data_IF_078203954753
#
_entry.id   IF_078203954753
#
_cell.length_a   1.000
_cell.length_b   1.000
_cell.length_c   1.000
_cell.angle_alpha   90.00
_cell.angle_beta   90.00
_cell.angle_gamma   90.00
#
_symmetry.space_group_name_H-M   'P 1'
#
loop_
_entity.id
_entity.type
_entity.pdbx_description
1 polymer ?
#
# COMPACT_ATOMS: atom_id res chain seq x y z
N UNK A 1 -4.85 1.95 -10.05
CA UNK A 1 -4.16 0.46 -10.44
C UNK A 1 -5.55 -0.47 -10.31
N UNK A 2 -5.79 -0.97 -11.54
CA UNK A 2 -6.62 -2.10 -11.34
C UNK A 2 -6.24 -3.56 -10.49
N UNK A 3 -6.59 -4.40 -9.80
CA UNK A 3 -6.59 -5.43 -9.59
C UNK A 3 -5.74 -6.36 -10.67
N UNK A 4 -6.03 -6.79 -11.84
CA UNK A 4 -5.36 -7.02 -12.73
C UNK A 4 -3.91 -7.23 -13.08
N UNK A 5 -4.12 -5.60 -13.19
CA UNK A 5 -2.21 -4.87 -13.38
C UNK A 5 -1.50 -5.06 -12.33
N UNK A 6 -2.35 -5.24 -11.11
CA UNK A 6 -1.37 -5.25 -9.68
C UNK A 6 -0.96 -6.99 -9.90
N UNK A 7 -2.00 -7.61 -10.17
CA UNK A 7 -1.96 -9.35 -9.76
C UNK A 7 -0.29 -9.72 -10.88
N UNK A 8 -0.68 -9.20 -11.80
CA UNK A 8 0.35 -9.16 -13.22
C UNK A 8 1.48 -8.20 -12.55
N UNK A 9 1.96 -7.64 -11.93
CA UNK A 9 3.12 -7.11 -11.42
C UNK A 9 3.68 -8.14 -10.12
N UNK A 10 2.60 -8.48 -9.49
CA UNK A 10 2.80 -9.29 -8.32
C UNK A 10 3.36 -10.74 -8.65
N UNK A 11 2.78 -11.22 -9.40
CA UNK A 11 2.86 -12.47 -9.91
C UNK A 11 3.91 -13.08 -10.87
N UNK A 12 4.75 -13.97 -10.87
CA UNK A 12 5.62 -14.13 -11.83
C UNK A 12 4.52 -14.65 -13.25
N UNK A 13 5.25 -14.59 -14.51
CA UNK A 13 4.59 -14.15 -15.77
C UNK A 13 4.15 -15.82 -15.81
N UNK A 14 2.82 -15.64 -16.73
CA UNK A 14 1.77 -17.42 -17.37
C UNK A 14 1.76 -18.37 -15.66
N UNK A 15 1.56 -17.69 -14.36
CA UNK A 15 1.91 -18.51 -13.27
C UNK A 15 -0.03 -18.20 -12.09
N UNK A 16 -0.25 -17.29 -12.90
CA UNK A 16 -1.69 -16.64 -12.17
C UNK A 16 -2.48 -18.08 -12.72
N UNK A 17 -3.63 -18.48 -11.42
CA UNK A 17 -4.47 -19.44 -11.54
C UNK A 17 -5.44 -19.07 -10.44
N UNK A 18 -6.56 -18.12 -10.67
CA UNK A 18 -7.78 -17.62 -10.31
C UNK A 18 -8.39 -18.44 -9.58
N UNK A 19 -9.47 -18.25 -8.65
CA UNK A 19 -10.27 -18.93 -7.54
C UNK A 19 -11.18 -18.43 -7.78
N UNK A 20 -12.50 -19.01 -7.81
CA UNK A 20 -13.66 -18.86 -7.33
C UNK A 20 -14.28 -17.27 -8.28
N UNK A 21 -13.72 -17.42 -9.34
CA UNK A 21 -14.06 -16.44 -10.38
C UNK A 21 -15.68 -15.78 -10.72
N UNK A 22 -16.51 -17.49 -10.39
CA UNK A 22 -18.01 -17.03 -10.97
C UNK A 22 -18.73 -16.72 -9.79
N UNK A 23 -18.03 -16.61 -8.39
CA UNK A 23 -18.98 -16.34 -7.32
C UNK A 23 -19.21 -15.12 -7.15
N UNK A 24 -20.42 -14.27 -7.11
CA UNK A 24 -21.37 -13.14 -7.29
C UNK A 24 -22.14 -13.18 -6.16
N UNK A 25 -22.05 -11.69 -5.64
CA UNK A 25 -22.87 -11.08 -4.58
C UNK A 25 -24.68 -11.07 -5.41
N UNK A 26 -25.44 -11.67 -4.42
CA UNK A 26 -26.94 -11.40 -4.11
C UNK A 26 -27.38 -9.94 -3.56
N UNK A 27 -28.87 -10.17 -3.43
CA UNK A 27 -29.24 -8.68 -2.32
C UNK A 27 -29.70 -9.84 -1.02
N UNK A 28 -29.35 -9.99 0.03
CA UNK A 28 -29.82 -10.62 0.98
C UNK A 28 -31.02 -10.50 2.28
N UNK A 29 -30.81 -8.75 1.56
CA UNK A 29 -31.43 -7.85 2.93
C UNK A 29 -32.55 -7.08 2.31
N UNK A 30 -33.00 -7.43 0.63
CA UNK A 30 -33.68 -6.76 -0.14
C UNK A 30 -33.41 -4.86 0.33
N UNK A 31 -32.09 -4.82 -0.09
CA UNK A 31 -31.87 -3.43 0.11
C UNK A 31 -33.16 -1.98 -0.31
N UNK A 32 -33.42 -1.95 -0.02
CA UNK A 32 -33.94 -0.31 -0.26
C UNK A 32 -33.57 0.56 -0.73
N UNK A 33 -32.95 1.25 -1.78
CA UNK A 33 -32.46 2.86 -2.72
C UNK A 33 -33.66 3.38 -2.60
N UNK A 34 -33.24 4.61 -2.96
CA UNK A 34 -34.09 5.49 -3.19
C UNK A 34 -33.64 6.04 -4.82
N UNK A 35 -32.13 5.82 -4.87
CA UNK A 35 -31.82 6.11 -6.35
C UNK A 35 -31.14 4.66 -7.56
N UNK A 36 -31.10 3.36 -6.79
CA UNK A 36 -31.37 2.40 -7.56
C UNK A 36 -30.51 1.20 -6.92
N UNK A 37 -31.82 0.24 -7.02
CA UNK A 37 -31.65 -1.70 -6.72
C UNK A 37 -30.41 -2.07 -6.62
N UNK A 38 -29.86 -2.24 -5.00
CA UNK A 38 -28.64 -3.02 -5.07
C UNK A 38 -27.88 -4.03 -6.52
N UNK A 39 -28.77 -4.81 -7.04
CA UNK A 39 -28.42 -5.61 -7.82
C UNK A 39 -27.79 -5.33 -9.36
N UNK A 40 -28.75 -3.78 -9.38
CA UNK A 40 -28.30 -2.65 -10.55
C UNK A 40 -27.16 -2.17 -10.18
N UNK A 41 -26.54 -2.11 -9.11
CA UNK A 41 -25.33 -1.17 -8.47
C UNK A 41 -24.66 -2.56 -9.06
N UNK A 42 -24.33 -3.48 -8.55
CA UNK A 42 -23.43 -4.42 -8.57
C UNK A 42 -23.29 -5.09 -10.05
N UNK A 43 -24.89 -5.17 -11.20
CA UNK A 43 -24.42 -5.55 -12.22
C UNK A 43 -23.53 -4.12 -13.29
N UNK A 44 -24.12 -2.90 -12.76
CA UNK A 44 -23.15 -1.69 -13.17
C UNK A 44 -21.61 -1.86 -13.28
N UNK A 45 -21.36 -2.51 -12.05
CA UNK A 45 -19.85 -2.27 -11.66
C UNK A 45 -19.17 -3.43 -12.26
N UNK A 46 -20.07 -4.63 -12.34
CA UNK A 46 -19.11 -5.76 -13.12
C UNK A 46 -19.18 -5.36 -14.18
N UNK A 47 -20.23 -5.09 -15.29
CA UNK A 47 -19.84 -4.45 -16.18
C UNK A 47 -18.73 -3.17 -16.39
N UNK A 48 -18.76 -2.47 -15.51
CA UNK A 48 -17.39 -1.34 -15.70
C UNK A 48 -16.30 -1.44 -15.64
N UNK A 49 -16.25 -2.71 -14.51
CA UNK A 49 -14.92 -2.87 -14.15
C UNK A 49 -14.15 -4.73 -14.79
N UNK A 50 -15.13 -5.42 -15.50
CA UNK A 50 -15.32 -6.18 -16.00
C UNK A 50 -14.81 -7.75 -14.49
N UNK A 51 -15.11 -7.07 -13.32
CA UNK A 51 -14.77 -8.09 -12.40
C UNK A 51 -16.18 -8.49 -12.06
N UNK A 52 -16.39 -10.09 -11.13
CA UNK A 52 -17.88 -10.49 -10.93
C UNK A 52 -17.70 -9.85 -8.82
N UNK A 53 -16.77 -8.78 -8.37
CA UNK A 53 -16.60 -8.43 -7.36
C UNK A 53 -15.50 -7.48 -6.78
N UNK A 54 -15.42 -6.89 -5.91
CA UNK A 54 -14.46 -5.82 -5.38
C UNK A 54 -13.28 -6.73 -4.64
N UNK A 55 -13.12 -8.24 -4.77
CA UNK A 55 -11.52 -8.68 -4.73
C UNK A 55 -11.36 -10.11 -5.97
N UNK A 56 -10.41 -10.03 -6.05
CA UNK A 56 -9.67 -11.12 -7.44
C UNK A 56 -8.77 -12.05 -6.09
N UNK A 57 -8.82 -13.60 -6.09
CA UNK A 57 -8.56 -14.43 -5.56
C UNK A 57 -7.52 -15.64 -6.29
N UNK A 58 -6.84 -15.76 -5.84
CA UNK A 58 -6.10 -17.19 -6.66
C UNK A 58 -4.76 -17.54 -6.04
N UNK A 59 -3.93 -18.49 -6.83
CA UNK A 59 -2.52 -18.82 -6.17
C UNK A 59 -1.60 -18.59 -7.44
N UNK A 60 -0.17 -18.03 -7.05
CA UNK A 60 0.96 -17.84 -8.34
C UNK A 60 1.65 -17.97 -8.01
N UNK A 61 3.02 -17.57 -8.31
CA UNK A 61 4.69 -17.97 -8.06
C UNK A 61 4.93 -16.27 -7.58
N UNK A 62 5.94 -16.22 -6.52
CA UNK A 62 6.85 -14.93 -6.60
C UNK A 62 7.83 -15.48 -6.33
N UNK A 63 8.64 -15.47 -7.67
CA UNK A 63 10.23 -16.13 -7.74
C UNK A 63 10.53 -17.06 -7.49
N UNK A 64 9.19 -17.98 -7.85
CA UNK A 64 9.24 -19.34 -8.42
C UNK A 64 8.61 -19.96 -6.93
N UNK A 65 8.15 -19.02 -5.70
CA UNK A 65 7.94 -19.55 -4.95
C UNK A 65 6.45 -19.24 -4.70
N UNK A 66 5.56 -21.05 -4.45
CA UNK A 66 4.19 -20.73 -4.89
C UNK A 66 3.57 -19.90 -3.69
N UNK A 67 2.75 -19.10 -3.98
CA UNK A 67 1.67 -18.10 -2.86
C UNK A 67 0.50 -18.20 -3.01
N UNK A 68 -0.45 -18.26 -2.12
CA UNK A 68 -1.72 -17.73 -2.24
C UNK A 68 -1.75 -16.19 -2.19
N UNK A 69 -2.38 -15.69 -3.44
CA UNK A 69 -2.66 -14.06 -3.18
C UNK A 69 -4.14 -13.16 -3.40
N UNK A 70 -4.55 -12.42 -2.61
CA UNK A 70 -5.83 -11.68 -2.51
C UNK A 70 -5.50 -10.29 -3.05
N UNK A 71 -6.19 -9.40 -4.78
CA UNK A 71 -6.13 -8.13 -4.60
C UNK A 71 -7.33 -7.90 -4.52
N UNK A 72 -7.56 -7.01 -3.80
CA UNK A 72 -8.69 -5.58 -3.73
C UNK A 72 -8.98 -5.06 -4.75
N UNK A 73 -10.35 -4.52 -5.79
CA UNK A 73 -10.11 -3.74 -6.21
C UNK A 73 -11.23 -2.04 -5.75
N UNK A 74 -10.68 -1.20 -5.67
CA UNK A 74 -11.23 -0.15 -5.31
C UNK A 74 -12.04 0.73 -6.30
N UNK A 75 -11.98 0.18 -7.77
CA UNK A 75 -12.76 0.67 -8.52
C UNK A 75 -14.32 -0.18 -8.59
N UNK A 76 -14.29 -1.46 -8.13
CA UNK A 76 -15.59 -1.95 -7.59
C UNK A 76 -16.06 -1.58 -6.20
N UNK A 77 -16.80 -0.92 -6.29
CA UNK A 77 -18.13 -0.22 -4.97
C UNK A 77 -17.17 0.47 -3.95
N UNK A 78 -15.94 1.22 -4.42
CA UNK A 78 -15.05 1.90 -3.50
C UNK A 78 -14.28 0.70 -2.95
N UNK A 79 -14.13 -0.50 -3.13
CA UNK A 79 -13.30 -1.84 -2.89
C UNK A 79 -14.08 -2.33 -1.07
N UNK A 80 -14.92 -2.01 -1.58
CA UNK A 80 -16.20 -2.14 -0.04
C UNK A 80 -15.87 -4.14 0.07
N UNK A 81 -16.05 -4.50 1.85
CA UNK A 81 -15.79 -6.18 1.39
C UNK A 81 -17.58 -5.93 2.30
N UNK A 82 -18.14 -6.65 1.08
CA UNK A 82 -19.52 -7.70 1.55
C UNK A 82 -19.02 -9.07 1.55
N UNK A 83 -20.11 -9.99 1.53
CA UNK A 83 -20.50 -11.39 1.51
C UNK A 83 -19.28 -11.93 0.97
N UNK A 84 -19.26 -11.80 -0.53
CA UNK A 84 -18.63 -12.54 -1.11
C UNK A 84 -16.89 -11.98 -1.08
N UNK A 85 -16.74 -10.99 -1.13
CA UNK A 85 -15.32 -10.85 -0.36
C UNK A 85 -14.78 -11.53 0.60
N UNK A 86 -15.41 -10.79 1.71
CA UNK A 86 -15.53 -12.02 2.76
C UNK A 86 -15.61 -14.02 2.50
N UNK A 87 -16.10 -14.41 1.49
CA UNK A 87 -16.08 -15.83 1.45
C UNK A 87 -15.05 -15.92 0.53
N UNK A 88 -14.87 -15.25 -0.60
CA UNK A 88 -12.99 -15.23 -1.38
C UNK A 88 -12.03 -15.36 -0.50
N UNK A 89 -11.79 -14.00 -0.29
CA UNK A 89 -10.59 -14.06 1.05
C UNK A 89 -10.27 -15.77 2.24
N UNK A 90 -11.97 -15.55 2.64
CA UNK A 90 -11.87 -16.89 3.49
C UNK A 90 -11.06 -18.33 3.09
N UNK A 91 -12.31 -18.47 2.01
CA UNK A 91 -11.35 -19.75 0.82
C UNK A 91 -9.90 -19.98 0.69
N UNK A 92 -9.30 -18.28 0.43
CA UNK A 92 -7.87 -18.33 -0.32
C UNK A 92 -7.36 -18.63 0.93
N UNK A 93 -7.62 -17.78 2.18
CA UNK A 93 -7.00 -18.27 3.30
C UNK A 93 -7.00 -20.06 4.00
N UNK A 94 -7.79 -20.73 3.59
CA UNK A 94 -8.53 -22.01 4.28
C UNK A 94 -7.43 -22.87 3.39
N UNK A 95 -7.48 -22.49 1.55
CA UNK A 95 -6.68 -23.59 0.45
C UNK A 95 -5.52 -23.23 0.75
N UNK A 96 -4.86 -21.53 1.29
CA UNK A 96 -3.57 -21.92 1.43
C UNK A 96 -2.93 -22.76 2.83
N UNK A 97 -4.01 -22.50 4.10
CA UNK A 97 -3.94 -23.41 5.26
C UNK A 97 -3.54 -25.13 4.90
N UNK A 98 -4.66 -25.04 3.88
CA UNK A 98 -4.41 -27.09 3.61
C UNK A 98 -3.21 -27.22 2.56
N UNK A 99 -2.71 -26.37 2.14
CA UNK A 99 -1.27 -26.36 0.92
C UNK A 99 -0.12 -25.98 1.33
N UNK A 100 -0.29 -25.34 2.59
CA UNK A 100 0.97 -24.58 3.30
C UNK A 100 1.64 -23.38 2.66
N UNK A 101 0.79 -22.60 2.15
CA UNK A 101 1.24 -21.72 1.26
C UNK A 101 1.38 -20.52 2.12
N UNK A 102 2.22 -19.42 1.59
CA UNK A 102 2.11 -18.20 2.10
C UNK A 102 1.44 -17.29 1.70
N UNK A 103 0.26 -16.66 2.14
CA UNK A 103 -0.56 -15.94 2.08
C UNK A 103 -0.20 -14.11 1.64
N UNK A 104 -0.85 -13.31 0.62
CA UNK A 104 -0.41 -11.98 0.64
C UNK A 104 -1.49 -11.19 -0.23
N UNK A 105 -2.02 -10.68 1.28
CA UNK A 105 -3.47 -9.42 0.53
C UNK A 105 -2.62 -8.11 0.50
N UNK A 106 -3.14 -7.76 -0.90
CA UNK A 106 -3.18 -6.17 -1.63
C UNK A 106 -4.65 -6.02 -1.07
N UNK A 107 -4.68 -4.77 0.08
CA UNK A 107 -6.14 -3.94 0.87
C UNK A 107 -5.95 -2.76 -0.01
N UNK A 108 -7.28 -2.57 -0.81
CA UNK A 108 -8.23 -1.32 -1.10
C UNK A 108 -9.24 -0.96 -0.69
N UNK A 109 -9.70 -0.40 -0.30
CA UNK A 109 -10.93 -0.54 0.62
C UNK A 109 -11.25 0.69 1.20
N UNK A 110 -12.93 1.42 0.90
CA UNK A 110 -13.43 2.37 1.84
C UNK A 110 -13.85 1.94 3.10
N UNK A 111 -13.90 0.34 2.79
CA UNK A 111 -14.89 -0.05 4.22
C UNK A 111 -16.04 -1.39 4.07
N UNK A 112 -17.02 -1.57 5.18
CA UNK A 112 -17.90 -2.83 4.93
C UNK A 112 -18.89 -1.95 3.60
N UNK A 113 -19.40 -3.29 2.88
CA UNK A 113 -20.68 -2.97 2.01
C UNK A 113 -21.87 -2.91 3.10
N UNK A 114 -22.49 -1.81 3.20
CA UNK A 114 -23.27 -1.20 3.66
C UNK A 114 -24.34 -2.08 3.32
N UNK A 115 -24.77 -2.30 2.07
CA UNK A 115 -25.90 -3.04 1.64
C UNK A 115 -26.40 -4.14 1.45
N UNK A 116 -25.36 -4.69 2.30
CA UNK A 116 -26.11 -5.79 3.40
C UNK A 116 -25.82 -5.97 4.94
N UNK A 117 -25.33 -5.40 5.50
CA UNK A 117 -25.63 -4.80 6.45
C UNK A 117 -24.66 -5.48 6.97
N UNK A 118 -25.45 -5.97 8.32
CA UNK A 118 -24.42 -6.81 9.39
C UNK A 118 -23.71 -7.98 8.89
N UNK A 119 -24.10 -8.74 7.72
CA UNK A 119 -23.37 -9.62 6.53
C UNK A 119 -21.91 -8.96 6.20
N UNK A 120 -21.70 -7.80 6.13
CA UNK A 120 -20.74 -7.12 6.10
C UNK A 120 -19.74 -7.21 6.61
N UNK A 121 -20.26 -7.10 8.30
CA UNK A 121 -19.71 -6.65 9.56
C UNK A 121 -19.14 -7.84 9.73
N UNK A 122 -20.14 -9.01 10.21
CA UNK A 122 -19.27 -10.05 9.76
C UNK A 122 -18.44 -10.65 9.20
N UNK A 123 -17.72 -10.46 8.07
CA UNK A 123 -17.04 -10.86 7.57
C UNK A 123 -15.78 -10.59 8.04
N UNK A 124 -15.43 -9.45 8.82
CA UNK A 124 -14.35 -9.08 9.69
C UNK A 124 -14.03 -10.46 10.43
N UNK A 125 -15.05 -10.69 11.19
CA UNK A 125 -14.99 -11.87 12.54
C UNK A 125 -14.41 -13.10 11.50
N UNK A 126 -15.31 -13.58 10.48
CA UNK A 126 -15.19 -14.87 9.53
C UNK A 126 -13.64 -14.66 9.37
N UNK A 127 -13.00 -13.83 8.24
CA UNK A 127 -11.72 -13.40 7.80
C UNK A 127 -10.79 -13.69 8.87
N UNK A 128 -10.86 -13.01 10.17
CA UNK A 128 -9.99 -12.97 11.62
C UNK A 128 -9.77 -14.71 12.20
N UNK A 129 -11.35 -15.40 11.90
CA UNK A 129 -10.53 -16.53 12.57
C UNK A 129 -10.18 -17.28 11.43
N UNK A 130 -10.21 -17.16 10.18
CA UNK A 130 -9.52 -18.20 9.52
C UNK A 130 -8.16 -17.61 9.30
N UNK A 131 -7.58 -16.51 9.51
CA UNK A 131 -5.93 -15.35 9.89
C UNK A 131 -5.85 -16.34 10.91
N UNK A 132 -6.93 -16.80 11.74
CA UNK A 132 -6.14 -17.27 13.18
C UNK A 132 -5.95 -18.65 13.19
N UNK A 133 -6.51 -19.27 12.61
CA UNK A 133 -6.16 -21.05 12.61
C UNK A 133 -5.11 -21.24 11.36
N UNK A 134 -4.76 -20.08 10.38
CA UNK A 134 -3.62 -20.07 9.09
C UNK A 134 -2.61 -19.77 9.92
N UNK A 135 -2.20 -18.73 10.96
CA UNK A 135 -1.02 -18.56 11.54
C UNK A 135 -0.99 -19.27 13.05
N UNK A 136 -1.54 -19.17 13.72
CA UNK A 136 -1.38 -20.33 15.08
C UNK A 136 -1.29 -21.27 15.12
N UNK A 137 -2.41 -22.01 14.55
CA UNK A 137 -2.42 -23.19 14.27
C UNK A 137 -1.42 -23.81 13.20
N UNK A 138 -1.43 -23.95 12.38
CA UNK A 138 -0.84 -23.96 10.88
C UNK A 138 0.36 -23.08 10.90
N UNK A 139 0.90 -21.99 11.38
CA UNK A 139 1.92 -22.08 11.94
C UNK A 139 2.44 -20.84 10.30
N UNK A 140 1.90 -20.65 9.48
CA UNK A 140 1.90 -19.99 8.08
C UNK A 140 1.91 -18.61 7.60
N UNK A 141 2.26 -17.76 7.20
CA UNK A 141 3.43 -16.39 6.74
C UNK A 141 2.28 -15.42 6.27
N UNK A 142 1.60 -14.60 6.99
CA UNK A 142 0.51 -13.70 6.07
C UNK A 142 1.03 -12.17 6.07
N UNK A 143 1.03 -11.81 4.95
CA UNK A 143 1.46 -10.46 5.15
C UNK A 143 0.20 -9.83 4.52
N UNK A 144 0.08 -8.53 4.41
CA UNK A 144 -0.74 -7.17 4.45
C UNK A 144 -0.14 -5.97 3.71
N UNK A 145 -0.66 -5.69 2.56
CA UNK A 145 -0.44 -4.85 1.80
C UNK A 145 -1.32 -3.63 1.63
N UNK A 146 -0.93 -2.49 2.55
CA UNK A 146 -2.24 -1.26 2.38
C UNK A 146 -1.57 -0.60 1.42
N UNK A 147 -2.95 -0.47 0.79
CA UNK A 147 -2.56 0.81 -0.89
C UNK A 147 -3.71 2.06 -0.07
N UNK A 148 -3.84 2.71 -1.14
CA UNK A 148 -4.55 3.72 -0.73
C UNK A 148 -5.95 4.22 -1.86
N UNK A 149 -7.31 3.81 -0.76
CA UNK A 149 -7.16 3.86 0.46
C UNK A 149 -7.67 2.42 1.24
N UNK A 150 -6.81 2.48 2.16
CA UNK A 150 -7.36 1.47 3.06
C UNK A 150 -8.15 1.71 4.50
N UNK A 151 -9.40 1.48 4.58
CA UNK A 151 -10.27 1.90 5.81
C UNK A 151 -11.22 1.50 6.40
N UNK A 152 -12.12 1.72 7.26
CA UNK A 152 -13.22 1.29 7.91
C UNK A 152 -12.53 -0.33 8.53
N UNK A 153 -13.65 -1.21 7.84
CA UNK A 153 -13.86 -2.96 8.28
C UNK A 153 -12.53 -3.57 8.18
N UNK A 154 -11.79 -2.87 6.93
CA UNK A 154 -10.74 -3.78 6.34
C UNK A 154 -9.40 -3.36 7.01
N UNK A 155 -9.14 -2.23 7.56
CA UNK A 155 -8.50 -1.79 8.77
C UNK A 155 -8.69 -2.10 10.00
N UNK A 156 -10.02 -2.06 10.31
CA UNK A 156 -10.03 -2.73 11.42
C UNK A 156 -10.03 -4.56 11.45
N UNK A 157 -9.46 -5.58 10.76
CA UNK A 157 -9.87 -6.86 10.55
C UNK A 157 -8.34 -7.41 9.37
N UNK A 158 -8.50 -7.91 8.93
CA UNK A 158 -7.11 -8.75 7.90
C UNK A 158 -6.44 -8.01 7.73
N UNK A 159 -6.45 -6.46 7.06
CA UNK A 159 -5.62 -5.40 6.74
C UNK A 159 -4.26 -5.52 7.87
N UNK A 160 -4.87 -5.19 9.31
CA UNK A 160 -3.92 -5.20 10.22
C UNK A 160 -3.52 -6.54 10.76
N UNK A 161 -4.25 -7.44 10.60
CA UNK A 161 -3.56 -8.67 10.98
C UNK A 161 -2.11 -9.93 10.52
N UNK A 162 -1.51 -9.01 9.51
CA UNK A 162 -0.36 -9.35 8.87
C UNK A 162 0.71 -9.72 9.20
N UNK A 163 1.48 -10.77 9.45
CA UNK A 163 2.42 -10.91 10.44
C UNK A 163 3.87 -10.04 9.87
N UNK A 164 3.76 -9.52 8.91
CA UNK A 164 4.20 -8.22 8.51
C UNK A 164 2.96 -7.42 7.42
N UNK A 165 3.22 -5.87 8.06
CA UNK A 165 1.91 -5.26 7.66
C UNK A 165 2.78 -4.15 6.72
N UNK A 166 3.01 -4.22 5.66
CA UNK A 166 3.51 -3.03 4.68
C UNK A 166 2.37 -2.28 4.33
N UNK A 167 3.02 -0.43 4.13
CA UNK A 167 2.02 0.16 3.71
C UNK A 167 2.82 0.95 2.39
N UNK A 168 1.57 1.40 1.38
CA UNK A 168 2.52 1.96 0.08
C UNK A 168 2.71 3.54 0.31
N UNK A 169 3.25 4.32 -0.22
CA UNK A 169 4.06 5.58 -0.06
C UNK A 169 2.44 6.74 -0.52
N UNK A 170 2.40 7.65 0.80
CA UNK A 170 1.14 8.44 0.69
C UNK A 170 -0.21 7.69 0.53
N UNK A 171 -0.12 6.45 1.21
CA UNK A 171 -1.42 5.44 1.17
C UNK A 171 -2.26 5.87 2.50
N UNK A 172 -3.83 6.27 1.93
CA UNK A 172 -4.62 6.76 2.70
C UNK A 172 -4.98 5.39 3.58
N UNK A 173 -4.89 5.16 5.33
CA UNK A 173 -5.24 4.20 5.91
C UNK A 173 -5.65 4.91 7.11
N UNK A 174 -6.99 4.61 7.48
CA UNK A 174 -8.08 4.96 8.69
C UNK A 174 -9.05 3.98 9.09
N UNK A 175 -8.84 3.90 10.64
CA UNK A 175 -10.31 2.90 11.17
C UNK A 175 -11.27 4.19 10.46
N UNK A 176 -11.81 5.06 10.89
CA UNK A 176 -12.82 6.14 10.25
C UNK A 176 -12.04 7.41 9.52
N UNK A 177 -12.83 7.69 8.84
CA UNK A 177 -12.47 8.33 8.11
C UNK A 177 -12.76 10.00 8.39
N UNK A 178 -11.58 11.01 7.90
CA UNK A 178 -11.67 12.29 8.21
C UNK A 178 -12.77 13.17 8.44
N UNK A 179 -13.66 12.65 7.51
CA UNK A 179 -15.17 13.75 7.66
C UNK A 179 -15.94 13.28 9.15
N UNK A 180 -15.75 12.00 9.03
CA UNK A 180 -16.84 10.93 10.39
C UNK A 180 -16.30 11.86 11.67
N UNK A 181 -14.53 12.01 11.72
CA UNK A 181 -13.64 12.38 12.67
C UNK A 181 -13.85 13.98 12.80
N UNK A 182 -13.83 14.71 12.39
CA UNK A 182 -14.38 16.18 12.53
C UNK A 182 -16.32 16.28 12.45
N UNK A 183 -16.57 15.90 11.86
CA UNK A 183 -18.18 15.52 12.41
C UNK A 183 -18.21 15.55 14.10
N UNK A 184 -17.81 14.57 14.39
CA UNK A 184 -18.02 14.23 15.45
C UNK A 184 -17.27 15.11 16.83
N UNK A 185 -16.09 15.60 16.51
CA UNK A 185 -15.14 15.62 17.61
C UNK A 185 -15.13 17.57 17.08
N UNK A 186 -16.14 17.75 16.41
CA UNK A 186 -16.23 19.44 15.76
C UNK A 186 -14.92 19.98 15.96
N UNK A 187 -13.88 19.67 15.31
CA UNK A 187 -12.30 19.71 15.17
C UNK A 187 -11.77 19.54 14.07
N UNK A 188 -10.72 19.77 13.57
CA UNK A 188 -10.31 19.87 12.48
C UNK A 188 -9.01 18.90 12.47
N UNK A 189 -9.13 17.59 11.91
CA UNK A 189 -8.04 16.52 11.64
C UNK A 189 -7.40 17.40 10.94
N UNK A 190 -5.56 17.22 10.86
CA UNK A 190 -4.46 17.70 10.37
C UNK A 190 -4.34 16.86 9.40
N UNK A 191 -4.15 17.98 8.00
CA UNK A 191 -3.70 17.32 6.79
C UNK A 191 -2.13 16.19 7.23
N UNK A 192 -2.73 14.84 6.52
CA UNK A 192 -1.36 13.90 6.71
C UNK A 192 -1.71 13.30 7.78
N UNK A 193 -2.63 13.17 9.10
CA UNK A 193 -2.67 12.31 10.02
C UNK A 193 -2.93 11.27 9.79
N UNK A 194 -3.30 10.72 8.25
CA UNK A 194 -4.28 9.41 8.10
C UNK A 194 -3.01 8.92 6.84
N UNK A 195 -2.19 9.36 6.42
CA UNK A 195 -1.40 8.93 5.46
C UNK A 195 -0.20 7.94 5.97
N UNK A 196 0.28 7.29 5.21
CA UNK A 196 1.43 6.16 5.48
C UNK A 196 2.83 6.59 6.62
N UNK A 197 3.01 7.77 6.02
CA UNK A 197 4.24 8.49 6.17
C UNK A 197 4.16 8.48 8.17
N UNK A 198 2.69 9.65 8.46
CA UNK A 198 2.59 9.98 9.35
C UNK A 198 2.25 8.94 10.54
N UNK A 199 1.78 7.68 9.87
CA UNK A 199 1.04 6.67 11.09
C UNK A 199 2.43 5.70 10.77
N UNK A 200 3.48 5.49 9.86
CA UNK A 200 5.15 4.72 10.01
C UNK A 200 5.26 5.21 11.47
N UNK A 201 5.55 6.43 11.06
CA UNK A 201 6.10 6.88 12.67
C UNK A 201 5.07 6.66 14.21
N UNK A 202 4.15 6.26 13.95
CA UNK A 202 2.99 5.77 15.07
C UNK A 202 3.22 4.37 15.26
N UNK A 203 4.23 3.69 14.82
CA UNK A 203 4.33 2.22 14.61
C UNK A 203 3.39 1.35 13.94
N UNK A 204 2.22 1.70 13.23
CA UNK A 204 1.10 1.01 12.93
C UNK A 204 1.71 -0.04 12.06
N UNK A 205 3.01 0.02 10.72
CA UNK A 205 3.20 -0.97 10.25
C UNK A 205 4.45 -1.27 9.86
N UNK A 206 5.17 -1.97 9.80
CA UNK A 206 6.55 -2.73 9.11
C UNK A 206 7.67 -1.65 8.30
N UNK A 207 7.19 -1.83 6.97
CA UNK A 207 7.75 -1.35 5.66
C UNK A 207 6.67 -0.28 5.21
N UNK A 208 7.11 0.76 4.47
CA UNK A 208 6.83 1.59 3.36
C UNK A 208 7.39 1.26 2.28
N UNK A 209 6.83 0.43 1.56
CA UNK A 209 7.16 -0.05 0.27
C UNK A 209 6.97 0.53 -1.34
N UNK A 210 7.44 1.26 -2.11
CA UNK A 210 6.10 1.68 -3.62
C UNK A 210 5.80 0.34 -4.29
N UNK A 211 5.19 0.85 -5.19
CA UNK A 211 4.37 -0.41 -5.61
C UNK A 211 5.52 -1.11 -7.04
N UNK A 212 6.06 -0.41 -7.44
CA UNK A 212 7.15 -0.46 -8.71
C UNK A 212 8.65 -0.12 -7.80
N UNK A 213 9.17 -0.64 -7.08
CA UNK A 213 10.59 -0.60 -7.12
C UNK A 213 11.40 -0.48 -8.11
N UNK A 214 11.23 0.91 -9.01
CA UNK A 214 11.83 0.55 -9.98
C UNK A 214 13.92 1.18 -9.53
N UNK A 215 14.38 0.49 -9.65
CA UNK A 215 15.99 0.68 -9.37
C UNK A 215 16.26 1.48 -8.61
N UNK A 216 16.35 2.16 -7.62
CA UNK A 216 16.99 3.62 -6.96
C UNK A 216 14.93 4.29 -5.96
N UNK A 217 14.43 3.46 -5.67
CA UNK A 217 13.30 3.90 -4.98
C UNK A 217 13.60 3.58 -3.42
N UNK A 218 13.23 5.02 -3.19
CA UNK A 218 13.71 4.93 -1.25
C UNK A 218 12.56 6.61 -0.52
N UNK A 219 13.10 6.62 0.26
CA UNK A 219 13.10 7.96 0.93
C UNK A 219 14.51 8.48 1.71
N UNK A 220 13.96 9.89 1.91
CA UNK A 220 15.16 10.80 2.47
C UNK A 220 14.52 11.57 3.88
N UNK A 221 14.82 10.97 4.74
CA UNK A 221 14.53 11.89 6.35
C UNK A 221 15.41 12.72 7.15
N UNK A 222 15.34 14.09 7.49
CA UNK A 222 15.97 15.13 7.41
C UNK A 222 15.80 15.12 9.07
N UNK A 223 16.21 15.29 9.97
CA UNK A 223 15.44 15.10 11.27
C UNK A 223 16.91 16.49 12.18
N UNK A 224 16.61 17.36 12.49
CA UNK A 224 17.32 18.66 13.10
C UNK A 224 17.17 18.36 14.62
N UNK A 225 16.11 17.41 15.57
CA UNK A 225 16.32 17.33 16.31
C UNK A 225 17.33 16.12 17.30
N UNK A 226 17.64 15.54 16.23
CA UNK A 226 18.19 14.54 16.42
C UNK A 226 19.85 15.02 15.86
N UNK A 227 19.91 15.44 14.36
CA UNK A 227 20.95 15.94 14.43
C UNK A 227 21.10 14.95 12.73
N UNK A 228 20.57 14.41 12.57
CA UNK A 228 20.64 12.83 11.49
C UNK A 228 19.84 13.10 10.10
N UNK A 229 20.43 12.73 9.01
CA UNK A 229 19.95 12.50 7.97
C UNK A 229 20.16 10.39 7.31
N UNK A 230 18.86 9.89 7.04
CA UNK A 230 18.61 8.89 7.22
C UNK A 230 18.27 8.56 5.21
N UNK A 231 19.03 8.12 4.86
CA UNK A 231 18.86 7.54 3.22
C UNK A 231 18.11 6.48 3.31
N UNK A 232 17.30 5.97 2.97
CA UNK A 232 16.88 4.60 2.57
C UNK A 232 16.68 4.76 1.30
N UNK A 233 17.19 3.25 0.38
CA UNK A 233 17.01 3.14 -0.88
C UNK A 233 17.23 1.37 -1.11
N UNK A 234 16.20 0.94 -1.64
CA UNK A 234 16.22 -0.34 -2.50
C UNK A 234 17.01 -0.11 -3.97
N UNK A 235 17.39 -1.15 -4.16
CA UNK A 235 18.15 -2.01 -5.81
C UNK A 235 18.93 -0.66 -6.06
N UNK A 236 20.36 -1.60 -6.35
CA UNK A 236 21.43 -0.72 -7.46
C UNK A 236 20.79 -1.65 -8.64
N UNK A 237 20.87 -0.97 -10.05
CA UNK A 237 20.77 -2.38 -11.21
C UNK A 237 21.74 -2.98 -11.23
N UNK A 238 21.10 -4.25 -11.02
CA UNK A 238 21.86 -5.63 -11.22
C UNK A 238 21.16 -6.44 -9.23
N UNK A 239 21.29 -5.94 -8.66
CA UNK A 239 21.40 -6.23 -7.24
C UNK A 239 20.24 -5.77 -6.01
N UNK A 240 19.09 -6.80 -5.97
CA UNK A 240 17.64 -6.63 -4.72
C UNK A 240 18.75 -6.55 -3.31
N UNK A 241 19.36 -5.15 -2.93
CA UNK A 241 20.08 -4.84 -1.39
C UNK A 241 19.21 -3.57 -1.64
N UNK A 242 19.06 -3.88 -0.02
CA UNK A 242 18.24 -2.36 1.02
C UNK A 242 19.66 -2.05 1.69
N UNK A 243 20.08 -0.35 1.27
CA UNK A 243 20.97 0.43 1.51
C UNK A 243 20.54 1.38 2.87
N UNK A 244 20.89 0.79 3.91
CA UNK A 244 20.08 2.30 5.02
C UNK A 244 21.67 2.94 5.24
N UNK A 245 21.32 4.56 4.99
CA UNK A 245 23.15 5.64 4.80
C UNK A 245 22.22 6.16 6.15
N UNK A 246 23.11 6.33 7.36
CA UNK A 246 22.77 7.24 8.28
C UNK A 246 24.17 8.23 8.32
N UNK A 247 23.56 9.40 8.64
CA UNK A 247 24.90 10.69 8.16
C UNK A 247 24.62 11.65 9.62
N UNK A 248 25.60 12.06 10.43
CA UNK A 248 25.46 13.22 11.10
C UNK A 248 24.96 14.48 10.35
N UNK A 249 24.22 15.26 10.70
CA UNK A 249 24.01 16.96 9.44
C UNK A 249 25.69 17.61 9.55
N UNK A 250 25.98 17.94 10.56
CA UNK A 250 27.75 18.16 10.49
C UNK A 250 28.66 17.45 9.75
N UNK A 251 28.37 16.39 8.95
CA UNK A 251 29.16 15.80 8.25
C UNK A 251 28.73 15.91 6.99
N UNK A 252 28.03 16.48 6.31
CA UNK A 252 27.23 17.24 5.15
C UNK A 252 28.12 18.68 4.74
N UNK A 253 28.65 18.22 4.02
CA UNK A 253 29.95 19.49 3.41
C UNK A 253 29.59 20.47 2.05
N UNK A 254 28.27 19.81 1.07
CA UNK A 254 27.32 20.70 0.61
C UNK A 254 26.28 19.67 -0.38
N UNK A 255 25.83 20.66 -0.90
CA UNK A 255 24.18 19.63 -2.11
C UNK A 255 24.61 20.14 -3.48
N UNK A 256 24.91 19.26 -4.38
CA UNK A 256 24.74 19.39 -5.49
C UNK A 256 24.48 18.94 -6.31
N UNK A 257 23.94 19.93 -7.64
CA UNK A 257 23.21 19.56 -8.97
C UNK A 257 23.57 18.83 -9.92
N UNK A 258 23.65 18.16 -10.17
CA UNK A 258 23.85 17.56 -11.92
C UNK A 258 22.28 17.94 -13.08
N UNK A 259 22.34 18.46 -13.94
CA UNK A 259 21.55 18.97 -14.72
C UNK A 259 22.17 18.59 -16.24
N UNK A 260 21.37 17.89 -16.94
CA UNK A 260 21.75 17.13 -18.46
C UNK A 260 20.42 17.15 -19.14
N UNK A 261 20.87 18.13 -20.08
CA UNK A 261 19.43 18.35 -21.23
C UNK A 261 19.84 17.56 -22.59
N UNK A 262 19.03 17.18 -23.02
CA UNK A 262 19.14 16.39 -24.62
C UNK A 262 17.50 15.09 -24.13
N UNK A 263 18.22 14.12 -25.58
CA UNK A 263 17.30 13.37 -25.47
C UNK A 263 17.06 12.20 -24.18
N UNK A 264 17.71 12.62 -23.35
CA UNK A 264 18.04 12.15 -22.22
C UNK A 264 18.05 12.94 -21.27
N UNK A 265 17.38 13.59 -20.59
CA UNK A 265 17.08 14.39 -19.52
C UNK A 265 17.67 13.88 -18.82
N UNK A 266 18.79 14.17 -17.14
CA UNK A 266 18.81 13.58 -16.47
C UNK A 266 19.35 15.30 -15.14
N UNK A 267 18.26 14.77 -13.99
CA UNK A 267 18.23 15.98 -13.14
C UNK A 267 18.82 15.19 -11.58
N UNK A 268 19.39 15.25 -11.36
CA UNK A 268 19.97 14.57 -9.66
C UNK A 268 20.82 15.43 -8.78
N UNK A 269 20.26 15.54 -7.39
CA UNK A 269 20.74 16.31 -6.23
C UNK A 269 21.09 14.94 -5.78
N UNK A 270 22.73 15.49 -5.08
CA UNK A 270 23.63 14.82 -4.72
C UNK A 270 23.95 15.56 -3.71
N UNK A 271 24.36 14.63 -2.19
CA UNK A 271 24.80 15.31 -0.99
C UNK A 271 26.37 14.75 -0.84
N UNK A 272 27.04 15.65 -0.63
CA UNK A 272 28.23 15.26 0.04
C UNK A 272 28.54 15.05 1.23
N UNK A 273 29.26 14.08 1.78
CA UNK A 273 29.17 13.66 3.06
C UNK A 273 31.01 13.60 3.29
N UNK A 274 31.36 13.90 3.97
CA UNK A 274 32.95 14.23 4.63
C UNK A 274 32.82 12.75 4.51
N UNK A 275 34.42 12.09 4.23
CA UNK A 275 35.02 10.77 3.65
C UNK A 275 34.16 9.72 3.64
N UNK A 276 33.12 9.91 2.28
CA UNK A 276 32.01 9.03 2.27
C UNK A 276 31.68 9.42 0.75
N UNK A 277 32.23 10.89 0.32
CA UNK A 277 31.35 11.06 -1.18
C UNK A 277 30.35 11.32 -1.58
N UNK A 278 29.89 10.97 -2.57
CA UNK A 278 28.84 11.95 -2.75
C UNK A 278 27.42 11.07 -3.24
N UNK A 279 26.02 11.38 -2.35
CA UNK A 279 25.30 10.07 -2.32
C UNK A 279 24.09 11.05 -2.93
N UNK A 280 23.39 10.31 -3.63
CA UNK A 280 22.40 11.07 -4.76
C UNK A 280 20.76 10.84 -3.73
N UNK A 281 20.59 12.08 -3.49
CA UNK A 281 18.96 12.39 -3.16
C UNK A 281 18.02 12.25 -3.85
N UNK A 282 17.94 12.35 -5.09
CA UNK A 282 16.58 12.40 -5.90
C UNK A 282 16.45 11.03 -6.63
N UNK A 283 15.33 10.48 -6.24
CA UNK A 283 15.21 9.17 -6.64
C UNK A 283 15.05 9.04 -8.29
N UNK A 284 15.44 7.80 -8.60
CA UNK A 284 15.34 7.53 -10.15
C UNK A 284 13.84 7.35 -11.18
N UNK A 285 13.18 7.47 -10.03
CA UNK A 285 11.32 7.60 -10.62
C UNK A 285 11.12 9.02 -10.05
N UNK A 286 11.74 9.57 -9.60
CA UNK A 286 11.53 11.20 -9.76
C UNK A 286 11.91 11.71 -11.14
N UNK A 287 10.88 12.30 -12.21
CA UNK A 287 11.14 13.06 -12.62
C UNK A 287 10.87 14.63 -13.09
N UNK A 288 11.64 15.27 -12.00
CA UNK A 288 11.13 16.46 -11.60
C UNK A 288 11.59 17.68 -12.53
N UNK A 289 10.81 18.44 -12.61
CA UNK A 289 11.33 19.45 -14.15
C UNK A 289 11.99 20.43 -13.39
N UNK A 290 13.30 21.50 -14.38
CA UNK A 290 14.43 22.20 -13.80
C UNK A 290 14.25 23.12 -12.40
N UNK A 291 12.71 23.95 -12.07
CA UNK A 291 12.31 24.46 -11.57
C UNK A 291 12.45 23.65 -9.98
N UNK A 292 11.27 22.63 -10.07
CA UNK A 292 11.37 21.71 -9.07
C UNK A 292 12.50 21.22 -8.26
N UNK A 293 13.82 20.76 -9.41
CA UNK A 293 14.81 20.63 -8.53
C UNK A 293 15.59 21.38 -8.09
N UNK A 294 15.81 22.54 -8.40
CA UNK A 294 15.89 24.08 -8.20
C UNK A 294 15.62 24.27 -6.59
N UNK A 295 14.21 24.04 -6.95
CA UNK A 295 13.85 24.73 -5.77
C UNK A 295 14.11 23.72 -4.59
N UNK A 296 13.95 22.37 -4.55
CA UNK A 296 14.33 20.98 -3.56
C UNK A 296 15.79 21.37 -3.51
N UNK A 297 16.59 21.85 -4.38
CA UNK A 297 18.14 22.28 -4.18
C UNK A 297 18.04 23.48 -2.62
N UNK A 298 17.44 24.08 -2.99
CA UNK A 298 17.09 25.50 -1.83
C UNK A 298 16.83 25.30 -0.78
N UNK A 299 15.65 24.20 -0.97
CA UNK A 299 14.92 24.06 0.45
C UNK A 299 15.86 23.45 1.30
N UNK A 300 16.88 22.29 0.77
CA UNK A 300 17.37 22.08 1.45
C UNK A 300 18.84 22.28 2.11
N UNK A 301 19.44 23.01 1.13
CA UNK A 301 20.47 24.51 1.61
C UNK A 301 20.22 25.19 2.74
N UNK A 302 19.08 25.94 2.07
CA UNK A 302 18.40 26.50 3.46
C UNK A 302 18.36 25.88 4.73
N UNK A 303 17.56 24.36 4.56
CA UNK A 303 17.12 23.60 6.18
C UNK A 303 18.79 23.22 6.53
N UNK A 304 19.84 23.19 6.24
CA UNK A 304 20.99 22.48 6.59
C UNK A 304 21.74 23.86 6.81
N UNK A 305 21.48 25.42 6.19
CA UNK A 305 22.27 26.86 6.88
C UNK A 305 21.89 26.95 8.37
N UNK A 306 20.87 26.14 8.00
CA UNK A 306 20.05 26.91 9.51
C UNK A 306 20.48 25.73 11.10
N UNK A 307 20.96 24.52 10.66
CA UNK A 307 21.53 23.38 11.55
C UNK A 307 22.77 23.95 12.10
N UNK A 308 23.71 24.52 11.52
CA UNK A 308 25.17 25.06 12.02
C UNK A 308 25.08 25.80 13.03
#
# INVERSE_FOLDING_TARGET
MGSSDRIELSVDSGTWDPMDEDMVSIDPIEFHSEEEPYRDRINSYQRKTGLTEAVQTGIGQLNGIPIAIGVMDFQFMGGSMGSVVGEKITRLIEYAANRSLPVIMVCASGGARMQEGSLSLMQMAKISSALYDYQFNKKLFYVSILTSPTTGGVTASFGMLGDIIIAEPNAYIAFAGKRVIEQTLNKTVPDGSQAAEYLFHKGLFDPIVPRNPLKGSGYDRFDRKEGIVCIFRWGFPGINRRIFLRFLMREIQSIRMEVKEGLYPRRVLYMEIRGQGAIPLTRTDENLTPREIEQKAAELAYFFARAN
#
